data_IF_738124285873
#
_entry.id   IF_738124285873
#
_cell.length_a   1.000
_cell.length_b   1.000
_cell.length_c   1.000
_cell.angle_alpha   90.00
_cell.angle_beta   90.00
_cell.angle_gamma   90.00
#
_symmetry.space_group_name_H-M   'P 1'
#
loop_
_entity.id
_entity.type
_entity.pdbx_description
1 polymer ?
#
# COMPACT_ATOMS: atom_id res chain seq x y z
N UNK A 1 13.66 5.21 -22.41
CA UNK A 1 15.08 5.61 -21.65
C UNK A 1 15.27 4.68 -20.92
N UNK A 2 14.68 3.76 -20.13
CA UNK A 2 14.73 2.73 -19.14
C UNK A 2 15.22 1.78 -19.81
N UNK A 3 14.55 1.13 -21.28
CA UNK A 3 15.16 -0.02 -22.27
C UNK A 3 16.07 0.29 -22.58
N UNK A 4 16.61 1.87 -22.79
CA UNK A 4 17.79 1.96 -23.60
C UNK A 4 19.45 1.78 -22.39
N UNK A 5 19.04 1.98 -21.26
CA UNK A 5 19.42 1.90 -20.12
C UNK A 5 20.20 0.39 -20.33
N UNK A 6 19.26 -0.62 -20.05
CA UNK A 6 19.11 -2.06 -20.01
C UNK A 6 19.72 -2.68 -20.71
N UNK A 7 19.85 -2.22 -22.42
CA UNK A 7 20.68 -2.81 -23.31
C UNK A 7 21.98 -2.58 -23.34
N UNK A 8 22.38 -1.30 -22.83
CA UNK A 8 23.66 -0.48 -22.95
C UNK A 8 24.14 -0.77 -21.15
N UNK A 9 25.39 -1.84 -21.52
CA UNK A 9 26.25 -2.03 -20.30
C UNK A 9 27.12 -0.94 -19.79
N UNK A 10 27.43 -0.05 -20.77
CA UNK A 10 28.47 0.50 -21.09
C UNK A 10 28.34 1.90 -20.12
N UNK A 11 26.86 2.25 -19.95
CA UNK A 11 26.10 3.28 -19.30
C UNK A 11 25.97 3.49 -17.86
N UNK A 12 26.85 4.15 -16.81
CA UNK A 12 26.67 4.44 -15.50
C UNK A 12 25.89 5.76 -15.26
N UNK A 13 24.83 5.84 -14.80
CA UNK A 13 24.02 6.80 -14.45
C UNK A 13 24.36 6.69 -12.51
N UNK A 14 24.71 6.85 -12.09
CA UNK A 14 24.45 7.33 -10.58
C UNK A 14 25.42 8.55 -10.12
N UNK A 15 24.24 8.75 -8.52
CA UNK A 15 24.50 10.16 -7.33
C UNK A 15 25.83 10.12 -7.18
N UNK A 16 26.67 9.24 -7.22
CA UNK A 16 28.05 9.34 -6.65
C UNK A 16 29.05 9.95 -7.82
N UNK A 17 28.98 10.06 -8.96
CA UNK A 17 29.57 10.88 -10.08
C UNK A 17 29.15 12.22 -10.25
N UNK A 18 30.18 13.04 -10.02
CA UNK A 18 29.60 14.67 -9.96
C UNK A 18 29.81 15.07 -10.77
N UNK A 19 28.66 15.73 -11.41
CA UNK A 19 29.09 16.80 -12.52
C UNK A 19 30.52 16.86 -13.48
N UNK A 20 31.53 17.03 -12.58
CA UNK A 20 32.80 17.03 -12.92
C UNK A 20 33.05 15.66 -13.25
N UNK A 21 32.73 14.42 -12.94
CA UNK A 21 33.16 13.36 -13.68
C UNK A 21 32.32 12.85 -14.49
N UNK A 22 31.90 13.30 -15.32
CA UNK A 22 30.75 12.54 -16.47
C UNK A 22 32.10 12.81 -17.51
N UNK A 23 31.65 11.53 -17.94
CA UNK A 23 32.78 11.01 -18.97
C UNK A 23 31.62 10.65 -20.25
N UNK A 24 31.45 11.41 -21.35
CA UNK A 24 31.09 11.02 -22.77
C UNK A 24 31.76 10.68 -23.91
N UNK A 25 33.33 10.30 -23.82
CA UNK A 25 33.66 10.34 -24.68
C UNK A 25 34.70 8.96 -24.54
N UNK A 26 34.88 8.27 -23.65
CA UNK A 26 35.42 7.02 -23.37
C UNK A 26 34.37 6.05 -22.80
N UNK A 27 34.65 4.86 -22.94
CA UNK A 27 33.64 3.66 -22.17
C UNK A 27 33.99 3.06 -20.83
N UNK A 28 33.42 3.09 -19.38
CA UNK A 28 32.22 3.37 -19.34
C UNK A 28 32.13 5.13 -19.48
N UNK A 29 30.69 5.31 -20.04
CA UNK A 29 29.96 6.76 -20.42
C UNK A 29 29.36 6.80 -18.61
N UNK A 30 29.43 7.66 -18.00
CA UNK A 30 29.35 8.33 -17.05
C UNK A 30 28.27 9.65 -16.90
N UNK A 31 27.58 9.50 -16.55
CA UNK A 31 26.38 10.39 -16.31
C UNK A 31 26.21 10.98 -14.75
N UNK A 32 25.93 11.52 -14.60
CA UNK A 32 25.85 12.15 -13.36
C UNK A 32 23.87 12.30 -13.59
N UNK A 33 23.16 11.10 -12.28
CA UNK A 33 21.90 11.10 -12.09
C UNK A 33 21.03 10.54 -11.21
N UNK A 34 19.81 10.63 -11.34
CA UNK A 34 18.83 9.87 -10.10
C UNK A 34 17.84 9.04 -10.80
N UNK A 35 17.83 8.34 -11.39
CA UNK A 35 17.05 7.58 -12.42
C UNK A 35 15.90 7.34 -10.99
N UNK A 36 16.42 6.66 -9.56
CA UNK A 36 15.33 6.06 -8.93
C UNK A 36 14.73 7.19 -8.39
N UNK A 37 14.79 8.65 -8.10
CA UNK A 37 13.81 9.29 -7.40
C UNK A 37 13.10 9.99 -8.99
N UNK A 38 13.14 9.74 -9.79
CA UNK A 38 11.95 10.12 -10.92
C UNK A 38 11.30 9.16 -10.78
N UNK A 39 11.53 8.06 -10.53
CA UNK A 39 10.28 7.07 -10.48
C UNK A 39 9.65 7.49 -9.32
N UNK A 40 10.56 7.71 -7.96
CA UNK A 40 9.56 7.72 -6.87
C UNK A 40 8.59 8.68 -7.04
N UNK A 41 9.08 9.66 -7.73
CA UNK A 41 8.01 11.18 -7.45
C UNK A 41 6.65 10.69 -8.63
N UNK A 42 7.03 9.91 -9.73
CA UNK A 42 5.95 9.59 -10.54
C UNK A 42 4.97 8.30 -9.91
N UNK A 43 5.64 7.48 -9.00
CA UNK A 43 4.77 7.19 -8.19
C UNK A 43 3.88 7.98 -6.60
N UNK A 44 4.77 8.93 -6.38
CA UNK A 44 3.88 9.84 -5.19
C UNK A 44 2.92 10.25 -6.01
N UNK A 45 2.98 10.61 -7.17
CA UNK A 45 2.20 11.53 -8.22
C UNK A 45 0.95 10.71 -8.61
N UNK A 46 1.61 9.73 -8.96
CA UNK A 46 0.17 8.83 -8.93
C UNK A 46 -0.83 8.18 -8.13
N UNK A 47 -0.43 8.30 -6.80
CA UNK A 47 -0.82 7.81 -5.54
C UNK A 47 -1.71 9.52 -5.51
N UNK A 48 -1.20 10.74 -5.57
CA UNK A 48 -2.15 11.38 -5.29
C UNK A 48 -3.09 11.69 -6.12
N UNK A 49 -2.74 11.17 -7.48
CA UNK A 49 -4.01 11.23 -8.14
C UNK A 49 -5.26 10.43 -7.87
N UNK A 50 -5.15 9.40 -7.58
CA UNK A 50 -5.74 7.73 -7.25
C UNK A 50 -6.53 8.52 -6.05
N UNK A 51 -6.12 9.45 -4.92
CA UNK A 51 -6.57 10.18 -3.52
C UNK A 51 -7.69 11.30 -4.09
N UNK A 52 -7.31 12.03 -5.43
CA UNK A 52 -8.35 12.78 -5.20
C UNK A 52 -9.08 12.79 -6.38
N UNK A 53 -9.25 11.60 -7.11
CA UNK A 53 -10.55 11.02 -7.91
C UNK A 53 -11.85 10.64 -6.86
N UNK A 54 -12.71 10.85 -7.42
CA UNK A 54 -14.02 10.19 -6.84
C UNK A 54 -13.80 8.39 -6.66
N UNK A 55 -14.16 7.59 -6.02
CA UNK A 55 -14.04 6.07 -5.74
C UNK A 55 -14.59 5.57 -6.52
N UNK A 56 -16.03 6.18 -7.10
CA UNK A 56 -17.34 5.66 -7.70
C UNK A 56 -17.73 6.03 -9.07
N UNK A 57 -16.27 6.91 -9.64
CA UNK A 57 -16.41 7.22 -11.00
C UNK A 57 -15.62 6.06 -11.94
N UNK A 58 -16.76 6.15 -13.01
CA UNK A 58 -15.53 5.39 -14.03
C UNK A 58 -13.81 5.89 -14.17
N UNK A 59 -13.16 6.92 -14.29
CA UNK A 59 -12.28 7.81 -14.18
C UNK A 59 -11.54 7.02 -13.00
N UNK A 60 -11.84 6.93 -12.08
CA UNK A 60 -11.17 6.05 -11.05
C UNK A 60 -10.54 4.86 -11.44
N UNK A 61 -11.06 3.86 -11.97
CA UNK A 61 -11.00 2.56 -12.34
C UNK A 61 -10.18 2.56 -13.76
N UNK A 62 -10.05 3.66 -14.57
CA UNK A 62 -9.64 3.93 -15.65
C UNK A 62 -7.89 4.23 -15.23
N UNK A 63 -7.65 4.93 -14.01
CA UNK A 63 -6.83 5.74 -13.93
C UNK A 63 -5.88 4.42 -12.82
N UNK A 64 -6.70 3.57 -12.35
CA UNK A 64 -5.85 2.27 -11.74
C UNK A 64 -5.58 1.20 -12.83
N UNK A 65 -5.94 0.96 -14.04
CA UNK A 65 -5.27 0.22 -15.06
C UNK A 65 -4.02 0.69 -14.94
N UNK A 66 -3.35 2.05 -14.93
CA UNK A 66 -1.73 2.81 -15.11
C UNK A 66 -1.17 2.12 -14.01
N UNK A 67 -1.28 1.68 -13.25
CA UNK A 67 -0.74 1.16 -11.66
C UNK A 67 0.21 0.06 -12.32
N UNK A 68 -0.74 -0.85 -13.27
CA UNK A 68 0.28 -2.31 -13.89
C UNK A 68 2.04 -1.80 -14.61
N UNK A 69 1.49 0.01 -15.53
CA UNK A 69 2.66 0.05 -15.89
C UNK A 69 3.37 1.17 -14.99
N UNK A 70 2.97 1.49 -13.90
CA UNK A 70 3.88 1.88 -12.66
C UNK A 70 4.80 0.67 -12.56
N UNK A 71 4.05 -0.17 -12.10
CA UNK A 71 4.91 -1.78 -11.66
C UNK A 71 5.70 -2.22 -12.60
N UNK A 72 5.49 -2.22 -13.82
CA UNK A 72 6.56 -2.60 -15.22
C UNK A 72 8.00 -1.87 -14.95
N UNK A 73 7.56 -0.47 -15.02
CA UNK A 73 8.65 0.48 -14.56
C UNK A 73 9.28 0.56 -13.39
N UNK A 74 8.90 -0.05 -12.06
CA UNK A 74 9.91 0.00 -10.81
C UNK A 74 10.64 -1.61 -11.49
N UNK A 75 9.99 -2.50 -11.45
CA UNK A 75 10.56 -3.84 -11.75
C UNK A 75 11.81 -3.50 -13.30
N UNK A 76 11.83 -2.70 -14.31
CA UNK A 76 13.28 -2.39 -15.34
C UNK A 76 13.83 -1.33 -14.79
N UNK A 77 13.41 -0.71 -13.11
CA UNK A 77 14.50 0.09 -12.56
C UNK A 77 15.23 -0.82 -11.53
N UNK A 78 14.66 -1.83 -10.91
CA UNK A 78 15.29 -2.62 -10.14
C UNK A 78 15.98 -3.52 -10.94
N UNK A 79 15.86 -4.43 -12.16
CA UNK A 79 17.09 -5.14 -13.08
C UNK A 79 18.44 -3.76 -13.31
N UNK A 80 18.06 -2.69 -13.40
CA UNK A 80 19.43 -1.78 -13.90
C UNK A 80 20.19 -1.50 -12.82
N UNK A 81 19.24 -1.11 -11.43
CA UNK A 81 19.73 -0.96 -10.19
C UNK A 81 20.20 -2.54 -9.37
N UNK A 82 20.35 -3.47 -9.67
CA UNK A 82 20.91 -4.82 -9.38
C UNK A 82 22.07 -4.58 -10.03
N UNK A 83 22.06 -4.40 -11.03
CA UNK A 83 23.48 -4.43 -11.99
C UNK A 83 24.34 -3.66 -11.65
N UNK A 84 24.25 -2.00 -11.47
CA UNK A 84 25.33 -0.93 -11.02
C UNK A 84 24.34 -0.28 -9.81
N UNK A 85 23.75 -0.41 -9.47
CA UNK A 85 23.04 0.58 -8.06
C UNK A 85 23.97 0.42 -6.68
N UNK A 86 23.71 1.17 -5.40
CA UNK A 86 24.15 1.29 -4.38
C UNK A 86 23.43 0.78 -3.43
N UNK A 87 23.86 -0.33 -2.61
CA UNK A 87 22.94 -0.57 -1.52
C UNK A 87 21.93 0.03 -1.07
N UNK A 88 21.69 1.36 -0.56
CA UNK A 88 20.82 2.08 -0.67
C UNK A 88 20.21 2.70 -1.36
N UNK A 89 20.01 2.25 -2.98
CA UNK A 89 19.13 2.77 -3.97
C UNK A 89 18.36 1.26 -4.04
N UNK A 90 19.07 -0.22 -3.87
CA UNK A 90 18.52 -0.85 -3.98
C UNK A 90 17.37 -1.13 -3.11
N UNK A 91 17.87 -1.39 -1.75
CA UNK A 91 17.17 -1.11 -0.58
C UNK A 91 15.43 -0.23 -1.08
N UNK A 92 15.49 1.16 -1.41
CA UNK A 92 14.32 2.12 -1.76
C UNK A 92 13.89 1.62 -3.28
N UNK A 93 14.39 0.93 -3.95
CA UNK A 93 13.70 0.30 -5.19
C UNK A 93 12.98 -0.92 -4.41
N UNK A 94 13.86 -1.80 -3.98
CA UNK A 94 12.85 -2.72 -3.41
C UNK A 94 11.44 -2.71 -2.24
N UNK A 95 12.14 -1.48 -1.05
CA UNK A 95 10.51 -1.26 -0.87
C UNK A 95 9.38 -0.83 -1.64
N UNK A 96 9.82 0.42 -2.51
CA UNK A 96 8.58 0.27 -3.78
C UNK A 96 8.06 -0.66 -4.27
N UNK A 97 9.17 -1.70 -4.42
CA UNK A 97 8.14 -2.79 -5.39
C UNK A 97 7.09 -3.50 -4.46
N UNK A 98 7.89 -3.39 -2.90
CA UNK A 98 6.80 -4.27 -2.35
C UNK A 98 6.03 -3.21 -1.94
N UNK A 99 5.93 -1.75 -2.03
CA UNK A 99 4.50 -1.25 -2.01
C UNK A 99 3.54 -1.48 -3.52
N UNK A 100 4.28 -1.67 -4.41
CA UNK A 100 3.50 -2.22 -5.53
C UNK A 100 3.23 -3.44 -5.81
N UNK A 101 3.54 -4.71 -5.07
CA UNK A 101 3.03 -5.99 -4.52
C UNK A 101 1.98 -5.99 -3.62
N UNK A 102 2.48 -5.53 -2.16
CA UNK A 102 1.53 -5.23 -1.00
C UNK A 102 0.48 -5.70 -0.87
N UNK A 103 -0.74 -4.97 -1.55
CA UNK A 103 -2.01 -4.84 -1.77
C UNK A 103 -2.64 -6.12 -2.46
N UNK A 104 -1.37 -5.95 -3.48
CA UNK A 104 -1.62 -7.65 -4.42
C UNK A 104 -1.64 -8.47 -3.87
N UNK A 105 -2.39 -9.38 -2.68
CA UNK A 105 -2.60 -10.59 -2.22
C UNK A 105 -1.35 -11.12 -2.00
N UNK A 106 -0.59 -11.08 -0.76
CA UNK A 106 0.01 -12.40 -0.56
C UNK A 106 0.92 -12.19 0.63
N UNK A 107 0.18 -13.42 1.27
CA UNK A 107 -0.08 -13.47 3.11
C UNK A 107 1.38 -12.80 3.79
N UNK A 108 2.40 -12.38 3.53
CA UNK A 108 3.25 -12.26 4.57
C UNK A 108 4.06 -10.89 4.27
N UNK A 109 4.43 -10.42 5.49
CA UNK A 109 5.10 -8.93 5.71
C UNK A 109 4.80 -7.61 5.75
N UNK A 110 4.55 -7.66 6.93
CA UNK A 110 4.94 -6.98 8.30
C UNK A 110 6.15 -5.42 7.99
N UNK A 111 5.37 -4.44 8.22
CA UNK A 111 6.05 -3.15 8.87
C UNK A 111 4.59 -2.42 9.09
N UNK A 112 3.34 -1.98 8.30
CA UNK A 112 2.31 -1.72 9.70
C UNK A 112 1.44 -3.20 10.12
N UNK A 113 2.64 -3.24 11.31
CA UNK A 113 1.89 -4.44 11.65
C UNK A 113 0.39 -4.12 12.25
N UNK A 114 -0.38 -2.76 12.96
CA UNK A 114 -1.27 -2.87 13.69
C UNK A 114 -2.59 -3.07 12.41
N UNK A 115 -2.23 -2.45 11.46
CA UNK A 115 -3.30 -2.35 9.97
C UNK A 115 -3.49 -3.44 9.82
N UNK A 116 -2.20 -3.85 9.58
CA UNK A 116 -2.20 -5.23 8.38
C UNK A 116 -2.53 -6.43 9.52
N UNK A 117 -2.05 -6.20 11.02
CA UNK A 117 -2.65 -7.02 11.79
C UNK A 117 -4.47 -7.27 11.65
N UNK A 118 -4.87 -5.90 11.71
CA UNK A 118 -6.47 -5.86 12.09
C UNK A 118 -7.25 -6.23 10.68
N UNK A 119 -6.90 -6.03 9.04
CA UNK A 119 -6.87 -6.48 8.66
C UNK A 119 -7.06 -7.89 8.12
N UNK A 120 -6.26 -8.17 8.51
CA UNK A 120 -5.95 -10.18 8.07
C UNK A 120 -6.94 -10.91 9.41
N UNK A 121 -6.77 -9.97 10.77
CA UNK A 121 -7.68 -10.77 11.62
C UNK A 121 -8.91 -10.81 11.09
N UNK A 122 -9.39 -9.08 10.53
CA UNK A 122 -11.30 -9.11 9.78
C UNK A 122 -11.10 -10.31 8.56
N UNK A 123 -10.28 -10.43 7.75
CA UNK A 123 -10.41 -11.45 6.54
C UNK A 123 -10.42 -13.05 7.40
N UNK A 124 -10.23 -12.93 8.46
CA UNK A 124 -9.65 -14.24 8.86
C UNK A 124 -11.12 -14.41 9.52
N UNK A 125 -11.88 -13.86 10.21
CA UNK A 125 -13.02 -13.38 10.86
C UNK A 125 -13.96 -13.86 9.97
N UNK A 126 -14.39 -13.17 8.69
CA UNK A 126 -15.01 -13.41 7.22
C UNK A 126 -14.70 -14.93 6.96
N UNK A 127 -13.54 -15.29 6.68
CA UNK A 127 -13.48 -16.63 6.32
C UNK A 127 -14.01 -17.57 7.06
N UNK A 128 -13.61 -18.00 8.57
CA UNK A 128 -14.12 -18.24 9.43
C UNK A 128 -15.52 -18.51 9.61
N UNK A 129 -16.52 -17.22 9.06
CA UNK A 129 -18.07 -17.03 8.87
C UNK A 129 -18.53 -17.64 7.85
N UNK A 130 -18.03 -17.93 6.91
CA UNK A 130 -18.27 -18.90 5.66
C UNK A 130 -18.07 -20.01 5.70
N UNK A 131 -17.25 -20.76 6.43
CA UNK A 131 -17.26 -22.00 6.44
C UNK A 131 -18.22 -22.46 7.73
N UNK A 132 -19.08 -21.66 8.35
CA UNK A 132 -20.11 -21.57 9.35
C UNK A 132 -19.42 -22.35 10.96
N UNK A 133 -18.00 -22.05 10.70
CA UNK A 133 -17.51 -21.55 12.17
C UNK A 133 -17.88 -20.37 12.89
N UNK A 134 -18.89 -20.52 13.42
CA UNK A 134 -19.42 -19.10 14.02
C UNK A 134 -18.60 -18.52 15.29
N UNK A 135 -18.01 -19.84 16.34
CA UNK A 135 -17.31 -19.41 17.38
C UNK A 135 -16.36 -18.83 16.94
N UNK A 136 -15.31 -19.27 16.34
CA UNK A 136 -14.30 -18.73 15.98
C UNK A 136 -14.24 -17.14 14.75
N UNK A 137 -15.10 -17.06 14.50
CA UNK A 137 -15.81 -16.02 12.96
C UNK A 137 -15.75 -15.00 14.36
N UNK A 138 -16.90 -14.90 15.33
CA UNK A 138 -17.21 -14.04 16.96
C UNK A 138 -15.50 -13.73 17.58
N UNK A 139 -14.74 -15.04 17.77
CA UNK A 139 -13.54 -14.73 18.32
C UNK A 139 -12.31 -13.43 17.89
N UNK A 140 -12.18 -13.79 16.27
CA UNK A 140 -11.86 -12.49 15.81
C UNK A 140 -11.90 -11.39 15.85
N UNK A 141 -13.78 -11.47 15.30
CA UNK A 141 -13.96 -10.25 15.40
C UNK A 141 -14.46 -9.50 16.78
N UNK A 142 -14.63 -10.06 18.02
CA UNK A 142 -14.83 -9.15 18.90
C UNK A 142 -14.16 -8.04 19.69
N UNK A 143 -12.83 -8.30 19.06
CA UNK A 143 -11.39 -7.54 19.88
C UNK A 143 -11.71 -6.03 18.93
N UNK A 144 -11.93 -5.85 17.41
CA UNK A 144 -12.11 -5.03 16.55
C UNK A 144 -13.11 -4.20 16.71
N UNK A 145 -14.48 -4.77 17.17
CA UNK A 145 -15.89 -4.31 17.09
C UNK A 145 -15.96 -4.00 18.21
N UNK A 146 -15.77 -4.04 19.55
CA UNK A 146 -15.98 -3.81 20.81
C UNK A 146 -15.09 -1.83 20.70
N UNK A 147 -13.87 -2.47 20.46
CA UNK A 147 -13.08 -0.31 20.57
C UNK A 147 -14.11 0.80 19.54
N UNK A 148 -15.03 0.19 18.70
CA UNK A 148 -15.98 1.05 18.50
C UNK A 148 -15.50 1.97 17.08
N UNK A 149 -14.21 1.67 16.92
CA UNK A 149 -13.35 2.50 16.03
C UNK A 149 -12.55 1.83 14.78
N UNK A 150 -13.44 0.88 14.48
CA UNK A 150 -12.86 -0.22 13.42
C UNK A 150 -12.43 0.85 12.03
N UNK A 151 -13.03 1.57 11.72
CA UNK A 151 -12.94 2.32 10.50
C UNK A 151 -11.42 2.86 10.37
N UNK A 152 -11.18 3.75 11.61
CA UNK A 152 -9.95 3.77 11.91
C UNK A 152 -8.69 2.88 12.34
N UNK A 153 -9.04 2.00 12.81
CA UNK A 153 -7.86 0.75 12.96
C UNK A 153 -7.94 -0.29 11.92
N UNK A 154 -8.72 0.22 10.87
CA UNK A 154 -8.41 -0.38 9.55
C UNK A 154 -7.70 0.85 7.87
N UNK A 155 -7.70 1.62 8.95
CA UNK A 155 -6.96 3.04 7.89
C UNK A 155 -8.06 3.76 7.03
N UNK A 156 -9.21 3.34 6.90
CA UNK A 156 -10.75 3.35 6.42
C UNK A 156 -10.77 4.88 6.29
N UNK A 157 -10.62 5.61 7.18
CA UNK A 157 -11.04 7.02 7.60
C UNK A 157 -10.87 7.51 9.11
N UNK A 158 -11.27 8.42 9.33
CA UNK A 158 -11.62 8.84 10.27
C UNK A 158 -12.96 9.31 11.19
N UNK A 159 -13.55 8.96 12.34
CA UNK A 159 -14.84 9.38 12.86
C UNK A 159 -15.15 10.87 12.86
N UNK A 160 -15.96 11.61 12.50
CA UNK A 160 -16.69 12.78 12.36
C UNK A 160 -16.29 13.31 13.86
N UNK A 161 -16.94 12.65 14.45
CA UNK A 161 -16.96 12.97 16.19
C UNK A 161 -15.86 13.39 16.54
N UNK A 162 -14.63 13.17 16.14
CA UNK A 162 -13.17 13.49 16.58
C UNK A 162 -12.22 14.95 16.09
N UNK A 163 -13.04 15.25 14.86
CA UNK A 163 -12.42 16.16 14.40
C UNK A 163 -12.44 17.42 14.95
N UNK A 164 -12.74 17.51 16.18
CA UNK A 164 -12.34 18.97 16.63
C UNK A 164 -11.65 18.42 17.60
N UNK A 165 -10.97 17.81 17.87
CA UNK A 165 -10.29 17.09 19.28
C UNK A 165 -8.52 17.11 18.68
N UNK A 166 -8.23 17.16 17.31
CA UNK A 166 -6.95 16.96 16.44
C UNK A 166 -6.67 17.97 16.07
N UNK A 167 -4.84 18.09 15.82
CA UNK A 167 -4.25 19.67 15.21
C UNK A 167 -4.89 19.10 13.91
N UNK A 168 -4.54 20.01 13.00
CA UNK A 168 -4.23 20.26 11.54
C UNK A 168 -3.14 19.39 10.99
N UNK A 169 -2.16 19.23 11.67
CA UNK A 169 -1.28 18.74 11.19
C UNK A 169 -1.34 16.88 11.30
N UNK A 170 -1.78 16.76 12.32
CA UNK A 170 -2.11 15.15 13.10
C UNK A 170 -3.34 14.98 12.00
N UNK A 171 -3.97 15.51 11.55
CA UNK A 171 -5.02 15.03 10.50
C UNK A 171 -4.57 15.21 8.82
N UNK A 172 -3.51 16.24 8.56
CA UNK A 172 -3.02 15.82 7.38
C UNK A 172 -1.80 14.50 7.46
N UNK A 173 -1.29 13.78 8.05
CA UNK A 173 -0.73 13.06 8.43
C UNK A 173 -1.51 11.18 7.95
N UNK A 174 -2.84 11.51 9.24
CA UNK A 174 -3.61 10.31 9.11
C UNK A 174 -4.74 10.45 8.05
N UNK A 175 -4.62 11.13 7.28
CA UNK A 175 -5.10 11.63 5.19
C UNK A 175 -4.21 10.92 4.86
N UNK A 176 -3.00 11.27 5.00
CA UNK A 176 -1.68 10.72 4.19
C UNK A 176 -1.44 8.94 3.98
N UNK A 177 -1.82 8.60 5.49
CA UNK A 177 -2.17 7.23 6.08
C UNK A 177 -3.14 6.25 5.61
N UNK A 178 -4.11 7.17 4.97
CA UNK A 178 -5.40 6.06 4.78
C UNK A 178 -5.21 5.59 3.30
N UNK A 179 -5.99 4.09 3.17
CA UNK A 179 -5.92 3.43 2.34
C UNK A 179 -7.18 4.26 1.37
N UNK A 180 -6.24 3.48 -0.16
CA UNK A 180 -7.65 4.26 -1.40
C UNK A 180 -8.52 3.35 -0.77
N UNK A 181 -9.60 3.61 -0.97
CA UNK A 181 -10.75 3.47 -1.45
C UNK A 181 -11.18 1.89 -2.00
N UNK A 182 -10.67 1.31 -3.11
CA UNK A 182 -10.51 -0.03 -3.30
C UNK A 182 -9.66 -0.46 -2.58
N UNK A 183 -9.61 -0.38 -1.47
CA UNK A 183 -9.03 -1.54 -0.08
C UNK A 183 -9.61 -1.59 0.48
N UNK A 184 -10.72 -0.36 0.83
CA UNK A 184 -11.67 -0.58 2.11
C UNK A 184 -12.83 -2.09 2.10
N UNK A 185 -12.47 -2.22 3.35
CA UNK A 185 -13.76 -3.63 3.83
C UNK A 185 -14.67 -2.85 4.16
N UNK A 186 -16.09 -3.66 3.20
CA UNK A 186 -17.61 -2.88 3.86
C UNK A 186 -17.76 -2.93 5.25
N UNK A 187 -17.75 -2.09 5.78
CA UNK A 187 -18.29 -2.02 7.58
C UNK A 187 -19.48 -2.29 8.06
N UNK A 188 -20.44 -2.44 6.78
CA UNK A 188 -21.91 -2.39 7.21
C UNK A 188 -22.08 -4.41 7.46
N UNK A 189 -21.21 -4.74 6.19
CA UNK A 189 -21.05 -6.33 6.23
C UNK A 189 -20.44 -6.89 7.38
N UNK A 190 -19.56 -6.24 7.74
CA UNK A 190 -18.70 -6.76 8.64
C UNK A 190 -18.97 -6.91 10.12
N UNK A 191 -19.71 -5.57 10.47
CA UNK A 191 -21.16 -5.71 11.57
C UNK A 191 -22.21 -6.78 11.74
N UNK A 192 -22.82 -6.74 10.30
CA UNK A 192 -23.70 -7.74 10.27
C UNK A 192 -23.53 -9.39 10.32
N UNK A 193 -21.76 -9.37 10.34
CA UNK A 193 -21.39 -11.13 10.20
C UNK A 193 -20.90 -11.01 11.83
N UNK A 194 -20.72 -10.19 12.82
CA UNK A 194 -20.38 -9.83 14.04
C UNK A 194 -21.52 -10.06 14.74
N UNK A 195 -22.66 -9.33 14.62
CA UNK A 195 -23.53 -9.30 14.81
C UNK A 195 -24.68 -10.47 15.08
N UNK A 196 -24.79 -11.46 13.83
CA UNK A 196 -24.47 -12.38 13.85
C UNK A 196 -24.48 -13.77 14.14
N UNK A 197 -23.09 -13.36 14.35
CA UNK A 197 -22.61 -14.93 14.97
C UNK A 197 -22.24 -14.46 16.59
N UNK A 198 -22.91 -13.24 17.00
CA UNK A 198 -23.16 -13.21 18.55
C UNK A 198 -24.58 -13.64 18.64
N UNK A 199 -25.29 -13.75 18.08
CA UNK A 199 -26.50 -13.78 17.80
C UNK A 199 -27.03 -15.25 18.44
N UNK A 200 -26.65 -15.81 17.20
CA UNK A 200 -26.11 -17.65 17.21
C UNK A 200 -25.79 -18.45 18.09
N UNK A 201 -24.30 -17.55 18.80
CA UNK A 201 -23.64 -17.96 20.11
C UNK A 201 -24.85 -17.86 21.28
N UNK A 202 -25.31 -16.41 21.72
CA UNK A 202 -26.13 -16.28 23.16
C UNK A 202 -27.05 -16.53 23.01
N UNK A 203 -28.00 -16.82 22.16
CA UNK A 203 -29.70 -17.10 22.00
C UNK A 203 -29.61 -18.61 22.56
N UNK A 204 -28.69 -19.77 22.44
CA UNK A 204 -28.71 -21.13 23.26
C UNK A 204 -28.41 -20.74 24.29
N UNK A 205 -27.75 -19.38 25.01
CA UNK A 205 -27.30 -19.71 26.55
C UNK A 205 -28.17 -18.85 27.15
N UNK A 206 -29.49 -18.25 26.64
CA UNK A 206 -30.62 -17.45 27.04
C UNK A 206 -31.75 -18.20 26.93
N UNK A 207 -31.76 -19.20 26.53
CA UNK A 207 -32.83 -19.93 26.54
C UNK A 207 -33.00 -20.89 27.77
#
# INVERSE_FOLDING_TARGET
MLDMLLSNSDMVIAETITEEMEEFETTPYKIHGFVLTLVERLDEEFIKLLKECDPYSNEYVERLKDEKQIAAIIGKIQEYLERQGTVSELCRVYLRKIEHMYYKFDSNVMKQKEILYNRTITYLGLCAFRHANIKYAHNCLVDLMVTGKVKELLAQGLLPQRQHERSKEQEKIEKQRQMPFHMHINLELLECVYLVSAMLIEIPYMA
#
